data_IF_027544807322
#
_entry.id   IF_027544807322
#
_cell.length_a   1.000
_cell.length_b   1.000
_cell.length_c   1.000
_cell.angle_alpha   90.00
_cell.angle_beta   90.00
_cell.angle_gamma   90.00
#
_symmetry.space_group_name_H-M   'P 1'
#
loop_
_entity.id
_entity.type
_entity.pdbx_description
1 polymer ?
#
# COMPACT_ATOMS: atom_id res chain seq x y z
N UNK A 1 -11.17 -8.32 38.41
CA UNK A 1 -12.64 -9.17 38.63
C UNK A 1 -11.23 -10.38 38.80
N UNK A 2 -12.10 -11.77 39.95
CA UNK A 2 -11.69 -12.71 39.92
C UNK A 2 -12.72 -14.16 39.22
N UNK A 3 -11.63 -14.94 38.35
CA UNK A 3 -12.05 -16.00 37.47
C UNK A 3 -13.04 -16.70 38.54
N UNK A 4 -14.02 -17.23 37.98
CA UNK A 4 -14.97 -18.37 39.17
C UNK A 4 -14.00 -19.86 39.06
N UNK A 5 -13.55 -20.40 37.86
CA UNK A 5 -13.43 -21.55 37.70
C UNK A 5 -11.67 -21.34 38.43
N UNK A 6 -10.75 -20.57 38.04
CA UNK A 6 -8.97 -20.58 38.40
C UNK A 6 -8.82 -19.74 39.60
N UNK A 7 -9.56 -18.93 40.15
CA UNK A 7 -9.21 -17.88 40.94
C UNK A 7 -8.52 -16.97 40.51
N UNK A 8 -7.81 -16.74 39.54
CA UNK A 8 -7.13 -15.70 39.46
C UNK A 8 -7.35 -14.32 38.76
N UNK A 9 -7.23 -13.32 39.08
CA UNK A 9 -7.47 -11.67 38.71
C UNK A 9 -7.22 -11.38 37.40
N UNK A 10 -8.18 -11.26 37.04
CA UNK A 10 -8.40 -10.87 35.25
C UNK A 10 -8.37 -10.01 35.51
N UNK A 11 -8.10 -9.36 33.82
CA UNK A 11 -7.35 -7.87 33.35
C UNK A 11 -8.50 -7.23 33.95
N UNK A 12 -9.13 -5.43 34.17
CA UNK A 12 -9.81 -5.20 34.23
C UNK A 12 -10.61 -4.59 33.23
N UNK A 13 -11.91 -4.68 33.38
CA UNK A 13 -13.29 -4.77 32.04
C UNK A 13 -12.85 -6.02 31.23
N UNK A 14 -12.35 -7.03 31.51
CA UNK A 14 -12.65 -8.34 30.58
C UNK A 14 -12.23 -9.46 31.52
N UNK A 15 -13.78 -10.32 30.77
CA UNK A 15 -13.95 -11.77 31.39
C UNK A 15 -13.15 -12.46 31.07
N UNK A 16 -12.04 -12.67 30.71
CA UNK A 16 -10.84 -13.39 30.31
C UNK A 16 -9.74 -14.08 31.07
N UNK A 17 -9.81 -15.38 31.55
CA UNK A 17 -8.78 -16.12 32.18
C UNK A 17 -8.07 -16.94 31.43
N UNK A 18 -6.46 -16.21 31.06
CA UNK A 18 -5.40 -17.03 30.67
C UNK A 18 -5.55 -18.37 30.65
N UNK A 19 -5.66 -18.53 32.16
CA UNK A 19 -5.25 -19.68 32.61
C UNK A 19 -6.31 -20.85 32.13
N UNK A 20 -7.48 -20.51 32.30
CA UNK A 20 -8.85 -21.15 32.18
C UNK A 20 -8.82 -21.27 30.96
N UNK A 21 -8.87 -21.02 29.46
CA UNK A 21 -9.05 -20.61 28.29
C UNK A 21 -10.60 -20.21 28.09
N UNK A 22 -11.29 -20.26 28.87
CA UNK A 22 -12.79 -19.99 29.13
C UNK A 22 -13.15 -19.00 28.15
N UNK A 23 -12.12 -17.87 28.04
CA UNK A 23 -12.43 -16.65 26.55
C UNK A 23 -12.31 -17.31 25.36
N UNK A 24 -11.19 -18.09 25.19
CA UNK A 24 -10.98 -18.66 23.50
C UNK A 24 -12.47 -19.67 23.39
N UNK A 25 -12.99 -20.48 24.03
CA UNK A 25 -14.38 -21.39 24.20
C UNK A 25 -15.62 -20.19 23.91
N UNK A 26 -15.90 -18.96 24.88
CA UNK A 26 -16.63 -18.30 24.46
C UNK A 26 -16.79 -17.48 23.60
N UNK A 27 -15.26 -16.86 22.96
CA UNK A 27 -14.89 -16.77 21.98
C UNK A 27 -15.34 -17.25 20.68
N UNK A 28 -14.86 -18.57 20.73
CA UNK A 28 -15.81 -19.16 19.24
C UNK A 28 -17.22 -19.30 19.45
N UNK A 29 -18.13 -19.33 20.53
CA UNK A 29 -19.25 -19.52 20.70
C UNK A 29 -20.23 -18.40 20.32
N UNK A 30 -19.77 -17.50 20.75
CA UNK A 30 -20.17 -15.80 20.42
C UNK A 30 -20.37 -15.67 19.29
N UNK A 31 -19.50 -16.03 18.37
CA UNK A 31 -19.60 -16.26 16.83
C UNK A 31 -18.85 -14.12 16.81
N UNK A 32 -18.39 -13.42 18.14
CA UNK A 32 -17.24 -12.16 17.99
C UNK A 32 -16.72 -11.92 17.11
N UNK A 33 -16.29 -12.97 16.38
CA UNK A 33 -14.82 -13.10 15.45
C UNK A 33 -15.49 -12.80 14.00
N UNK A 34 -17.23 -13.19 13.49
CA UNK A 34 -17.94 -12.40 12.23
C UNK A 34 -18.17 -11.17 12.58
N UNK A 35 -17.76 -10.55 14.16
CA UNK A 35 -18.33 -8.91 13.94
C UNK A 35 -16.60 -8.53 13.98
N UNK A 36 -15.67 -9.07 14.44
CA UNK A 36 -14.08 -8.49 14.10
C UNK A 36 -13.96 -8.66 12.62
N UNK A 37 -14.03 -9.53 12.23
CA UNK A 37 -13.85 -9.11 10.51
C UNK A 37 -14.53 -8.35 9.81
N UNK A 38 -15.84 -8.29 10.38
CA UNK A 38 -16.65 -6.62 10.00
C UNK A 38 -16.06 -5.53 10.25
N UNK A 39 -15.26 -5.47 11.48
CA UNK A 39 -14.77 -4.43 11.62
C UNK A 39 -13.41 -4.07 11.30
N UNK A 40 -12.72 -5.13 10.60
CA UNK A 40 -11.46 -4.96 9.89
C UNK A 40 -11.42 -5.20 8.91
N UNK A 41 -12.09 -4.25 7.54
CA UNK A 41 -11.83 -4.98 6.29
C UNK A 41 -10.85 -5.34 5.31
N UNK A 42 -9.47 -4.80 6.60
CA UNK A 42 -8.13 -5.44 5.48
C UNK A 42 -7.68 -6.47 6.69
N UNK A 43 -7.71 -7.30 5.58
CA UNK A 43 -6.63 -8.86 6.22
C UNK A 43 -5.42 -8.48 6.88
N UNK A 44 -4.96 -8.87 7.94
CA UNK A 44 -3.58 -8.90 8.53
C UNK A 44 -2.43 -9.48 7.07
N UNK A 45 -2.73 -10.60 6.38
CA UNK A 45 -1.97 -11.19 5.50
C UNK A 45 -1.79 -10.38 4.18
N UNK A 46 -2.23 -9.17 4.15
CA UNK A 46 -1.82 -7.90 3.22
C UNK A 46 -1.36 -6.69 3.56
N UNK A 47 -1.02 -7.02 5.01
CA UNK A 47 -0.52 -6.08 5.08
C UNK A 47 1.05 -5.47 5.61
N UNK A 48 2.26 -6.23 3.86
CA UNK A 48 3.15 -5.97 4.07
C UNK A 48 3.37 -4.94 2.65
N UNK A 49 4.94 -4.34 2.39
CA UNK A 49 5.66 -3.73 1.36
C UNK A 49 5.46 -4.53 -0.15
N UNK A 50 4.64 -3.36 -0.92
CA UNK A 50 4.33 -3.96 -2.21
C UNK A 50 5.24 -3.75 -3.40
N UNK A 51 6.12 -4.31 -3.92
CA UNK A 51 6.83 -3.82 -4.38
C UNK A 51 6.43 -3.71 -5.66
N UNK A 52 5.21 -3.79 -6.18
CA UNK A 52 4.97 -3.48 -7.75
C UNK A 52 4.21 -2.24 -7.56
N UNK A 53 3.93 -2.12 -6.37
CA UNK A 53 3.05 -0.81 -6.30
C UNK A 53 4.39 0.60 -6.03
N UNK A 54 5.34 0.24 -5.52
CA UNK A 54 6.34 0.97 -5.05
C UNK A 54 7.46 1.20 -6.51
N UNK A 55 7.39 0.07 -7.53
CA UNK A 55 8.13 -0.17 -8.33
C UNK A 55 7.48 0.74 -9.93
N UNK A 56 6.08 0.38 -9.90
CA UNK A 56 5.83 0.12 -10.84
C UNK A 56 4.25 1.33 -10.80
N UNK A 57 4.32 2.04 -9.97
CA UNK A 57 3.34 3.58 -9.11
C UNK A 57 2.30 3.63 -10.37
N UNK A 58 2.18 4.23 -11.14
CA UNK A 58 1.27 4.33 -11.91
C UNK A 58 0.96 3.49 -12.59
N UNK A 59 1.36 2.39 -13.11
CA UNK A 59 0.82 1.33 -14.09
C UNK A 59 0.07 0.13 -12.85
N UNK A 60 0.50 0.38 -11.96
CA UNK A 60 -0.22 -0.47 -10.85
C UNK A 60 -1.54 -0.23 -9.97
N UNK A 61 -1.20 1.24 -10.07
CA UNK A 61 -2.34 1.93 -9.57
C UNK A 61 -3.44 2.03 -10.51
N UNK A 62 -3.42 2.22 -11.91
CA UNK A 62 -4.57 2.46 -12.79
C UNK A 62 -4.56 0.53 -12.83
N UNK A 63 -3.99 -0.47 -12.88
CA UNK A 63 -4.46 -1.75 -12.79
C UNK A 63 -5.25 -2.14 -11.59
N UNK A 64 -4.99 -1.38 -10.85
CA UNK A 64 -6.38 -1.98 -9.48
C UNK A 64 -7.28 -0.76 -9.49
N UNK A 65 -7.86 0.04 -10.26
CA UNK A 65 -8.85 0.83 -10.05
C UNK A 65 -8.53 2.27 -9.72
N UNK A 66 -7.44 2.08 -8.78
CA UNK A 66 -7.15 3.71 -8.45
C UNK A 66 -6.79 4.55 -9.48
N UNK A 67 -7.55 5.15 -10.45
CA UNK A 67 -7.47 5.86 -11.64
C UNK A 67 -7.09 7.45 -11.43
N UNK A 68 -7.51 7.63 -10.50
CA UNK A 68 -7.13 9.18 -9.60
C UNK A 68 -5.83 8.91 -9.68
N UNK A 69 -5.32 8.01 -8.82
CA UNK A 69 -3.70 8.03 -8.34
C UNK A 69 -3.25 7.60 -9.51
N UNK A 70 -3.35 6.91 -10.64
CA UNK A 70 -2.67 6.07 -11.64
C UNK A 70 -2.42 7.56 -12.56
N UNK A 71 -3.63 8.32 -12.41
CA UNK A 71 -3.49 9.78 -14.03
C UNK A 71 -2.89 10.93 -12.88
N UNK A 72 -3.01 11.21 -11.61
CA UNK A 72 -2.11 12.20 -11.16
C UNK A 72 -1.01 12.05 -10.91
N UNK A 73 -0.51 10.77 -10.57
CA UNK A 73 1.08 10.17 -10.52
C UNK A 73 1.80 10.76 -12.30
N UNK A 74 0.51 10.03 -13.59
CA UNK A 74 1.40 10.18 -14.69
C UNK A 74 1.52 11.79 -15.21
N UNK A 75 0.51 12.56 -14.47
CA UNK A 75 0.31 13.91 -14.92
C UNK A 75 1.51 15.03 -14.24
N UNK A 76 1.49 14.83 -12.76
CA UNK A 76 2.54 15.72 -12.27
C UNK A 76 3.99 15.17 -12.63
N UNK A 77 4.23 13.90 -12.42
CA UNK A 77 6.06 13.22 -12.77
C UNK A 77 6.05 12.94 -14.18
N UNK A 78 5.71 12.95 -15.23
CA UNK A 78 5.76 12.89 -16.63
C UNK A 78 5.24 14.02 -17.44
N UNK A 79 3.93 14.29 -17.59
CA UNK A 79 3.35 15.16 -18.42
C UNK A 79 4.04 16.64 -17.96
N UNK A 80 3.51 16.95 -16.79
CA UNK A 80 3.73 18.11 -16.29
C UNK A 80 4.97 18.97 -16.21
N UNK A 81 6.07 18.43 -16.42
CA UNK A 81 7.51 19.22 -16.10
C UNK A 81 7.82 19.03 -17.53
N UNK A 82 7.63 17.99 -18.57
CA UNK A 82 7.84 18.43 -20.26
C UNK A 82 7.20 19.74 -20.40
N UNK A 83 5.42 19.70 -19.88
CA UNK A 83 4.58 20.70 -20.58
C UNK A 83 5.45 21.88 -19.89
N UNK A 84 6.15 22.03 -18.83
CA UNK A 84 6.72 22.94 -18.33
C UNK A 84 7.69 23.74 -18.68
N UNK A 85 8.39 22.80 -19.34
CA UNK A 85 9.81 22.95 -20.18
C UNK A 85 9.37 23.39 -21.14
N UNK A 86 8.50 23.09 -22.34
CA UNK A 86 8.25 23.82 -23.56
C UNK A 86 7.67 25.36 -22.81
N UNK A 87 6.92 25.28 -22.46
CA UNK A 87 6.57 26.63 -21.70
C UNK A 87 7.49 27.45 -21.40
N UNK A 88 8.82 26.91 -19.88
CA UNK A 88 9.57 28.08 -19.62
C UNK A 88 10.51 28.16 -20.72
N UNK A 89 10.76 27.29 -22.10
CA UNK A 89 11.42 27.82 -23.08
C UNK A 89 11.47 28.99 -23.64
N UNK A 90 10.33 29.87 -23.55
CA UNK A 90 9.96 31.00 -24.24
C UNK A 90 10.17 31.72 -23.41
N UNK A 91 10.38 32.21 -22.20
CA UNK A 91 10.64 33.27 -21.29
C UNK A 91 12.15 32.61 -20.90
N UNK A 92 13.17 33.53 -20.92
CA UNK A 92 15.11 33.38 -19.88
C UNK A 92 14.78 32.60 -18.51
N UNK A 93 13.58 31.84 -18.67
CA UNK A 93 13.86 31.33 -17.15
C UNK A 93 15.45 30.64 -16.75
N UNK A 94 15.39 30.91 -15.34
CA UNK A 94 16.90 30.67 -15.28
C UNK A 94 16.95 28.76 -15.53
N UNK A 95 17.91 28.32 -16.02
CA UNK A 95 18.29 27.11 -15.94
C UNK A 95 17.95 26.11 -15.00
N UNK A 96 19.19 27.02 -13.79
CA UNK A 96 18.84 26.57 -11.91
C UNK A 96 17.25 26.49 -11.45
N UNK A 97 16.81 27.65 -11.86
CA UNK A 97 15.23 27.39 -11.47
C UNK A 97 14.66 25.81 -12.20
N UNK A 98 15.06 25.79 -13.37
CA UNK A 98 14.23 24.34 -13.85
C UNK A 98 14.95 22.89 -13.22
N UNK A 99 16.07 23.10 -13.18
CA UNK A 99 16.46 21.96 -12.48
C UNK A 99 16.43 21.82 -11.09
N UNK A 100 16.45 23.11 -10.29
CA UNK A 100 15.74 22.48 -8.65
C UNK A 100 14.02 21.97 -8.82
N UNK A 101 13.82 22.63 -10.00
CA UNK A 101 12.05 22.54 -9.97
C UNK A 101 12.01 20.37 -10.27
N UNK A 102 12.69 19.75 -11.26
CA UNK A 102 12.70 18.60 -11.39
C UNK A 102 13.55 17.82 -10.66
N UNK A 103 14.24 18.34 -9.72
CA UNK A 103 15.05 17.68 -8.61
C UNK A 103 14.00 17.44 -7.60
N UNK A 104 12.67 18.70 -6.75
CA UNK A 104 12.13 18.79 -5.89
C UNK A 104 11.03 17.61 -7.14
N UNK A 105 10.68 17.74 -7.96
CA UNK A 105 9.30 16.34 -8.26
C UNK A 105 9.91 15.05 -8.43
N UNK A 106 11.39 14.83 -8.58
CA UNK A 106 12.21 13.80 -8.78
C UNK A 106 12.11 13.01 -6.63
N UNK A 107 12.54 13.99 -6.10
CA UNK A 107 12.63 13.58 -4.46
C UNK A 107 10.98 13.15 -3.68
N UNK A 108 9.86 14.09 -4.44
CA UNK A 108 8.25 14.24 -4.46
C UNK A 108 7.81 12.72 -5.08
N UNK A 109 8.45 12.70 -6.10
CA UNK A 109 8.14 10.71 -6.86
C UNK A 109 8.16 9.40 -5.69
N UNK A 110 9.74 9.90 -5.75
CA UNK A 110 10.39 8.57 -4.43
C UNK A 110 9.48 8.39 -3.25
N UNK A 111 9.33 9.80 -2.67
CA UNK A 111 8.15 9.65 -1.46
C UNK A 111 6.85 9.12 -2.19
N UNK A 112 6.38 9.89 -2.64
CA UNK A 112 5.02 9.19 -3.12
C UNK A 112 4.96 7.48 -3.31
N UNK A 113 6.60 6.64 -4.15
CA UNK A 113 6.50 5.74 -4.66
C UNK A 113 6.59 4.99 -3.26
N UNK A 114 7.48 4.73 -2.47
CA UNK A 114 7.29 4.55 -0.94
C UNK A 114 5.86 4.97 -0.62
N UNK A 115 5.17 5.74 0.02
CA UNK A 115 3.92 5.81 0.79
C UNK A 115 2.74 4.67 -0.65
N UNK A 116 2.87 4.99 -1.40
CA UNK A 116 2.27 3.33 -2.23
C UNK A 116 2.89 2.18 -2.02
N UNK A 117 4.36 2.11 -2.01
CA UNK A 117 4.71 0.84 -1.08
C UNK A 117 4.38 0.16 0.54
N UNK A 118 4.20 1.61 1.12
CA UNK A 118 3.36 0.82 2.33
C UNK A 118 2.18 0.72 2.08
N UNK A 119 1.34 1.63 1.52
CA UNK A 119 -0.40 1.52 1.76
C UNK A 119 -0.57 0.98 0.60
N UNK A 120 -0.17 0.53 -0.47
CA UNK A 120 -0.83 -0.11 -1.96
C UNK A 120 -1.42 -0.82 -1.33
N UNK A 121 -1.12 -2.38 -0.79
CA UNK A 121 -2.12 -3.31 -1.08
C UNK A 121 -3.40 -3.12 -0.37
N UNK A 122 -3.74 -1.86 0.91
CA UNK A 122 -4.93 -1.78 1.51
C UNK A 122 -5.52 -1.01 0.37
N UNK A 123 -5.19 -0.13 -0.29
CA UNK A 123 -5.81 0.72 -1.20
C UNK A 123 -6.28 -0.44 -2.24
N UNK A 124 -5.64 -0.78 -2.75
CA UNK A 124 -6.06 -1.84 -3.66
C UNK A 124 -7.16 -3.05 -3.46
N UNK A 125 -6.87 -3.37 -2.29
CA UNK A 125 -7.89 -4.56 -1.12
C UNK A 125 -9.25 -3.92 -1.60
N UNK A 126 -8.85 -2.22 -0.71
CA UNK A 126 -10.49 -1.76 -0.40
C UNK A 126 -10.93 -1.53 -1.62
N UNK A 127 -10.36 -1.32 -3.33
CA UNK A 127 -10.89 -0.51 -4.43
C UNK A 127 -12.02 -2.25 -5.04
N UNK A 128 -10.83 -2.80 -5.10
CA UNK A 128 -11.48 -4.41 -5.60
C UNK A 128 -13.06 -5.00 -5.13
N UNK A 129 -13.75 -5.44 -5.41
CA UNK A 129 -14.97 -6.59 -4.42
C UNK A 129 -14.23 -7.52 -3.77
N UNK A 130 -14.36 -7.52 -2.76
CA UNK A 130 -14.00 -8.73 -1.52
C UNK A 130 -13.51 -9.52 -1.91
N UNK A 131 -12.83 -10.34 -2.57
CA UNK A 131 -12.28 -11.80 -3.02
C UNK A 131 -11.79 -12.69 -2.16
N UNK A 132 -11.23 -13.74 -2.91
CA UNK A 132 -10.37 -14.73 -1.73
C UNK A 132 -9.00 -13.99 -2.07
N UNK A 133 -8.56 -13.87 -0.61
CA UNK A 133 -7.05 -12.81 -0.44
C UNK A 133 -6.20 -13.53 -0.87
N UNK A 134 -6.00 -15.22 -1.04
CA UNK A 134 -5.03 -15.95 -1.88
C UNK A 134 -4.87 -15.13 -3.50
N UNK A 135 -5.95 -15.50 -4.08
CA UNK A 135 -6.09 -14.83 -5.36
C UNK A 135 -5.75 -13.52 -5.23
N UNK A 136 -5.67 -12.44 -4.40
CA UNK A 136 -5.07 -10.92 -4.37
C UNK A 136 -3.72 -11.10 -3.94
N UNK A 137 -3.00 -11.93 -2.79
CA UNK A 137 -1.80 -12.27 -3.11
C UNK A 137 -0.81 -12.71 -4.14
N UNK A 138 -1.41 -13.56 -4.92
CA UNK A 138 -0.79 -14.50 -6.72
C UNK A 138 -0.73 -12.95 -7.25
N UNK A 139 -2.10 -12.28 -7.21
CA UNK A 139 -1.65 -10.86 -8.00
C UNK A 139 -0.45 -10.12 -7.67
N UNK A 140 -0.33 -9.77 -6.85
CA UNK A 140 0.73 -8.65 -5.81
C UNK A 140 1.99 -9.41 -5.73
N UNK A 141 2.07 -10.41 -6.00
CA UNK A 141 3.28 -11.21 -6.61
C UNK A 141 3.77 -10.99 -7.58
N UNK A 142 2.99 -11.76 -8.68
CA UNK A 142 3.09 -11.13 -9.86
C UNK A 142 3.30 -9.68 -10.41
N UNK A 143 2.84 -8.95 -9.28
CA UNK A 143 3.39 -7.86 -9.84
C UNK A 143 4.56 -7.08 -9.11
N UNK A 144 4.93 -7.46 -8.25
CA UNK A 144 6.67 -7.82 -7.35
C UNK A 144 7.54 -7.80 -8.36
N UNK A 145 7.19 -9.59 -9.06
CA UNK A 145 7.95 -9.92 -10.04
C UNK A 145 7.96 -8.96 -11.44
N UNK A 146 7.20 -8.79 -12.05
CA UNK A 146 7.18 -7.48 -13.06
C UNK A 146 7.85 -5.97 -12.72
N UNK A 147 7.45 -5.82 -11.73
CA UNK A 147 8.09 -4.56 -10.90
C UNK A 147 10.26 -4.89 -11.15
N UNK A 148 10.46 -5.57 -10.67
CA UNK A 148 11.63 -6.04 -10.04
C UNK A 148 12.41 -6.58 -11.95
N UNK A 149 11.77 -7.03 -12.60
CA UNK A 149 12.41 -7.45 -13.85
C UNK A 149 11.95 -6.12 -14.78
N UNK A 150 11.17 -4.93 -14.71
CA UNK A 150 11.25 -3.83 -15.43
C UNK A 150 12.74 -2.94 -15.08
N UNK A 151 13.00 -3.26 -13.49
CA UNK A 151 14.07 -2.34 -13.13
C UNK A 151 15.91 -2.90 -13.54
N UNK A 152 15.30 -4.10 -13.66
CA UNK A 152 16.51 -5.18 -13.80
C UNK A 152 17.14 -4.80 -15.80
N UNK A 153 15.92 -4.46 -16.63
CA UNK A 153 16.01 -4.32 -17.30
C UNK A 153 16.64 -2.95 -18.15
N UNK A 154 15.88 -1.65 -17.19
CA UNK A 154 16.78 -0.36 -17.00
C UNK A 154 17.63 -0.24 -16.32
N UNK A 155 18.15 -0.99 -15.67
CA UNK A 155 19.43 -1.21 -15.29
C UNK A 155 20.36 -1.44 -16.18
N UNK A 156 20.35 -2.58 -16.78
CA UNK A 156 21.38 -3.29 -18.04
C UNK A 156 21.41 -2.43 -18.52
N UNK A 157 20.00 -1.52 -19.68
CA UNK A 157 20.01 -1.03 -20.54
C UNK A 157 20.54 0.45 -20.30
N UNK A 158 21.17 0.97 -19.38
CA UNK A 158 21.69 1.93 -19.16
C UNK A 158 23.46 1.50 -18.84
N UNK A 159 23.92 0.44 -19.04
CA UNK A 159 25.43 0.17 -19.16
C UNK A 159 25.38 -0.34 -20.17
N UNK A 160 24.65 -1.03 -21.50
CA UNK A 160 25.12 -0.98 -22.86
C UNK A 160 25.21 -0.12 -23.14
#
# INVERSE_FOLDING_TARGET
MYCEKCGVKTIDGMNICEQCAFAAEWRKKSGIDKYAQKANPVPQEIRFFNPGAFLLGWIWALAHRLWALGLMYLFVFVVFPNLLRIALERDKIDIMAYIAINITLFIALIAFSIYLGITGNEKAWKARPRDNVQKFLKAQRNWAVVGIAYVVLIIVSAIV
#
